data_IF_659155705135
#
_entry.id   IF_659155705135
#
_cell.length_a   1.000
_cell.length_b   1.000
_cell.length_c   1.000
_cell.angle_alpha   90.00
_cell.angle_beta   90.00
_cell.angle_gamma   90.00
#
_symmetry.space_group_name_H-M   'P 1'
#
loop_
_entity.id
_entity.type
_entity.pdbx_description
1 polymer ?
#
# COMPACT_ATOMS: atom_id res chain seq x y z
N UNK A 1 1.77 39.63 -9.86
CA UNK A 1 1.23 38.61 -10.73
C UNK A 1 1.02 37.37 -10.27
N UNK A 2 -0.41 36.93 -10.75
CA UNK A 2 -1.35 36.16 -9.59
C UNK A 2 -0.18 34.36 -10.69
N UNK A 3 -0.05 34.21 -9.57
CA UNK A 3 0.61 32.65 -9.35
C UNK A 3 -0.62 31.63 -10.13
N UNK A 4 -0.36 31.32 -11.51
CA UNK A 4 -1.22 30.27 -12.17
C UNK A 4 -0.37 29.12 -11.01
N UNK A 5 -1.93 28.66 -10.43
CA UNK A 5 -1.94 27.70 -9.67
C UNK A 5 -2.06 26.69 -10.43
N UNK A 6 -1.33 25.26 -10.76
CA UNK A 6 -1.39 24.10 -10.99
C UNK A 6 -2.26 23.56 -10.44
N UNK A 7 -3.51 22.92 -11.35
CA UNK A 7 -4.69 22.43 -10.87
C UNK A 7 -4.36 21.25 -10.09
N UNK A 8 -3.25 20.65 -11.13
CA UNK A 8 -2.49 19.27 -10.21
C UNK A 8 -2.05 19.25 -8.85
N UNK A 9 -1.18 20.15 -8.85
CA UNK A 9 -0.34 20.67 -7.85
C UNK A 9 -1.00 21.03 -6.35
N UNK A 10 -2.06 21.82 -6.67
CA UNK A 10 -3.16 21.90 -5.88
C UNK A 10 -3.94 20.71 -5.16
N UNK A 11 -4.40 19.99 -6.32
CA UNK A 11 -5.15 18.86 -6.23
C UNK A 11 -4.08 18.04 -5.09
N UNK A 12 -3.09 17.95 -5.49
CA UNK A 12 -2.10 17.12 -4.55
C UNK A 12 -1.64 17.50 -3.17
N UNK A 13 -1.70 19.50 -2.76
CA UNK A 13 -2.05 19.63 -1.88
C UNK A 13 -2.60 19.13 -0.50
N UNK A 14 -3.76 19.66 -1.40
CA UNK A 14 -5.05 18.73 -0.64
C UNK A 14 -5.11 17.25 -0.06
N UNK A 15 -4.84 16.13 -1.22
CA UNK A 15 -4.45 15.03 -0.77
C UNK A 15 -3.59 14.86 0.59
N UNK A 16 -2.87 15.43 0.43
CA UNK A 16 -1.28 15.53 1.34
C UNK A 16 -1.99 15.96 2.85
N UNK A 17 -2.63 17.06 2.78
CA UNK A 17 -3.22 17.56 4.02
C UNK A 17 -4.19 16.85 4.44
N UNK A 18 -4.91 15.80 3.47
CA UNK A 18 -6.31 14.56 3.84
C UNK A 18 -5.49 13.72 4.67
N UNK A 19 -4.30 13.11 4.16
CA UNK A 19 -3.46 12.06 4.77
C UNK A 19 -3.00 12.95 6.20
N UNK A 20 -2.31 13.99 6.22
CA UNK A 20 -2.01 14.17 7.85
C UNK A 20 -2.94 14.24 8.65
N UNK A 21 -4.28 14.79 8.28
CA UNK A 21 -5.59 14.72 9.01
C UNK A 21 -5.74 13.15 9.70
N UNK A 22 -6.11 12.07 8.39
CA UNK A 22 -6.48 10.85 8.87
C UNK A 22 -5.18 10.28 9.53
N UNK A 23 -3.95 10.54 9.13
CA UNK A 23 -2.68 10.03 9.77
C UNK A 23 -3.04 10.16 11.52
N UNK A 24 -3.37 11.75 12.06
CA UNK A 24 -3.62 12.05 13.11
C UNK A 24 -4.75 11.94 14.22
N UNK A 25 -6.10 11.21 13.30
CA UNK A 25 -7.39 11.33 13.92
C UNK A 25 -7.88 10.28 13.20
N UNK A 26 -7.68 9.23 12.27
CA UNK A 26 -8.62 8.38 11.35
C UNK A 26 -9.44 8.95 10.23
N UNK A 27 -10.11 7.76 9.56
CA UNK A 27 -10.94 8.47 8.94
C UNK A 27 -11.99 9.64 9.44
N UNK A 28 -12.58 9.58 10.45
CA UNK A 28 -13.60 10.19 11.04
C UNK A 28 -13.32 11.64 11.74
N UNK A 29 -12.22 12.42 11.27
CA UNK A 29 -11.99 13.30 11.32
C UNK A 29 -11.34 14.18 10.31
N UNK A 30 -11.17 13.35 9.08
CA UNK A 30 -11.52 13.83 7.71
C UNK A 30 -12.79 14.09 7.06
N UNK A 31 -13.33 15.01 8.13
CA UNK A 31 -14.19 15.99 7.24
C UNK A 31 -13.92 16.85 5.87
N UNK A 32 -14.36 17.80 5.30
CA UNK A 32 -14.08 18.22 4.08
C UNK A 32 -13.78 19.84 4.73
N UNK A 33 -14.23 20.31 6.03
CA UNK A 33 -13.93 21.20 6.80
C UNK A 33 -12.28 21.14 7.25
N UNK A 34 -12.15 19.76 8.22
CA UNK A 34 -10.81 19.81 8.73
C UNK A 34 -9.92 19.57 7.84
N UNK A 35 -10.19 19.07 6.70
CA UNK A 35 -9.21 19.33 5.58
C UNK A 35 -8.55 20.38 4.37
N UNK A 36 -10.04 20.90 4.70
CA UNK A 36 -10.09 22.59 4.11
C UNK A 36 -8.70 23.35 5.00
N UNK A 37 -9.17 23.12 6.38
CA UNK A 37 -8.47 23.66 7.51
C UNK A 37 -6.89 23.67 7.13
N UNK A 38 -6.88 22.03 7.45
CA UNK A 38 -5.55 21.27 7.19
C UNK A 38 -4.41 22.25 6.14
N UNK A 39 -5.83 21.74 4.80
CA UNK A 39 -4.89 22.32 3.42
C UNK A 39 -4.35 24.00 3.74
N UNK A 40 -5.07 24.66 4.47
CA UNK A 40 -4.81 26.20 4.30
C UNK A 40 -5.83 26.77 3.50
N UNK A 41 -7.17 26.16 2.81
CA UNK A 41 -8.02 26.41 1.87
C UNK A 41 -9.63 26.77 2.70
N UNK A 42 -10.57 27.31 1.75
CA UNK A 42 -12.00 27.40 2.06
C UNK A 42 -12.34 25.56 1.66
N UNK A 43 -13.45 25.59 2.06
CA UNK A 43 -15.04 24.59 1.76
C UNK A 43 -14.67 24.53 0.39
N UNK A 44 -15.27 25.79 0.15
CA UNK A 44 -15.82 26.41 -1.01
C UNK A 44 -14.43 25.38 -2.34
N UNK A 45 -13.07 26.08 -2.27
CA UNK A 45 -11.85 26.23 -2.94
C UNK A 45 -11.90 24.70 -2.76
N UNK A 46 -12.02 23.83 -1.73
CA UNK A 46 -11.56 22.35 -1.85
C UNK A 46 -13.12 21.55 -3.09
N UNK A 47 -13.93 22.36 -2.84
CA UNK A 47 -15.41 21.67 -3.86
C UNK A 47 -14.95 21.82 -5.44
N UNK A 48 -13.63 22.62 -5.66
CA UNK A 48 -13.82 23.08 -7.06
C UNK A 48 -12.45 21.78 -7.73
N UNK A 49 -11.86 21.28 -6.82
CA UNK A 49 -10.54 19.87 -6.66
C UNK A 49 -11.54 18.64 -6.50
N UNK A 50 -12.48 18.69 -6.10
CA UNK A 50 -13.22 16.83 -5.26
C UNK A 50 -14.88 17.25 -5.04
N UNK A 51 -15.61 16.32 -5.69
CA UNK A 51 -16.68 16.34 -5.84
C UNK A 51 -17.41 16.39 -4.46
N UNK A 52 -16.69 15.13 -3.50
CA UNK A 52 -17.21 14.46 -2.37
C UNK A 52 -15.90 14.31 -1.48
N UNK A 53 -16.02 14.13 -0.05
CA UNK A 53 -15.45 13.38 0.73
C UNK A 53 -14.88 12.20 0.80
N UNK A 54 -15.18 11.29 -0.22
CA UNK A 54 -15.09 10.20 -0.40
C UNK A 54 -14.05 10.19 -1.64
N UNK A 55 -14.07 11.10 -2.73
CA UNK A 55 -13.07 11.40 -3.39
C UNK A 55 -11.78 11.97 -3.20
N UNK A 56 -11.67 12.64 -1.95
CA UNK A 56 -10.21 12.81 -1.12
C UNK A 56 -10.00 11.85 -0.89
N UNK A 57 -10.79 10.89 -0.27
CA UNK A 57 -10.35 10.00 0.73
C UNK A 57 -9.42 8.42 -0.18
N UNK A 58 -10.21 8.29 -1.28
CA UNK A 58 -9.94 7.30 -2.49
C UNK A 58 -8.67 8.08 -3.31
N UNK A 59 -8.69 9.72 -3.27
CA UNK A 59 -7.34 9.96 -3.87
C UNK A 59 -5.96 10.02 -2.21
N UNK A 60 -6.07 9.53 -1.38
CA UNK A 60 -5.18 9.24 -0.74
C UNK A 60 -5.07 7.97 -0.57
N UNK A 61 -5.78 6.94 -1.21
CA UNK A 61 -5.24 5.38 -1.00
C UNK A 61 -4.79 5.27 -2.14
N UNK A 62 -5.18 5.93 -3.32
CA UNK A 62 -4.26 6.13 -4.43
C UNK A 62 -2.55 6.45 -4.38
N UNK A 63 -2.75 7.50 -3.45
CA UNK A 63 -1.40 7.98 -3.48
C UNK A 63 -0.44 7.43 -2.61
N UNK A 64 -1.21 6.60 -1.69
CA UNK A 64 -0.48 5.96 -0.67
C UNK A 64 0.32 4.43 -1.90
N UNK A 65 -0.48 3.88 -2.78
CA UNK A 65 -0.43 2.76 -3.34
C UNK A 65 0.63 3.02 -5.00
N UNK A 66 0.77 4.03 -5.05
CA UNK A 66 1.57 5.03 -5.89
C UNK A 66 2.94 5.20 -5.36
N UNK A 67 2.58 5.19 -4.17
CA UNK A 67 3.92 5.85 -3.05
C UNK A 67 5.12 4.56 -2.86
N UNK A 68 4.16 3.17 -2.62
CA UNK A 68 4.78 2.10 -2.70
C UNK A 68 5.52 1.88 -4.21
N UNK A 69 4.96 1.93 -5.18
CA UNK A 69 4.90 1.45 -6.66
C UNK A 69 6.42 2.49 -6.84
N UNK A 70 6.35 3.53 -6.76
CA UNK A 70 7.82 4.66 -6.72
C UNK A 70 8.66 3.96 -6.03
N UNK A 71 8.69 3.81 -4.98
CA UNK A 71 9.80 2.98 -4.18
C UNK A 71 10.52 2.23 -4.92
N UNK A 72 9.87 1.14 -4.70
CA UNK A 72 9.36 -0.69 -5.12
C UNK A 72 10.56 -0.55 -7.04
N UNK A 73 9.82 0.71 -7.45
CA UNK A 73 10.91 1.07 -8.93
C UNK A 73 11.66 1.61 -8.66
N UNK A 74 12.25 2.72 -7.73
CA UNK A 74 13.33 3.21 -7.57
C UNK A 74 14.76 2.20 -7.14
N UNK A 75 14.23 1.40 -6.34
CA UNK A 75 15.23 0.48 -5.99
C UNK A 75 14.89 -1.09 -6.61
N UNK A 76 14.27 -1.06 -7.67
CA UNK A 76 14.56 -2.59 -8.63
C UNK A 76 15.86 -2.75 -9.16
N UNK A 77 16.16 -2.15 -10.06
CA UNK A 77 17.23 -1.92 -10.77
C UNK A 77 17.61 -2.73 -11.61
N UNK A 78 18.01 -3.92 -11.41
CA UNK A 78 18.53 -5.31 -12.12
C UNK A 78 17.66 -6.42 -11.51
N UNK A 79 17.08 -6.37 -10.57
CA UNK A 79 16.75 -7.57 -9.77
C UNK A 79 15.45 -8.11 -10.30
N UNK A 80 15.61 -9.58 -10.09
CA UNK A 80 14.32 -10.53 -10.57
C UNK A 80 13.86 -11.20 -9.80
N UNK A 81 12.80 -11.78 -10.12
CA UNK A 81 12.63 -13.30 -9.20
C UNK A 81 12.23 -13.05 -7.50
N UNK A 82 12.48 -13.59 -6.61
CA UNK A 82 12.57 -13.47 -5.26
C UNK A 82 13.07 -12.47 -5.01
N UNK A 83 14.32 -12.03 -5.68
CA UNK A 83 14.98 -10.60 -5.28
C UNK A 83 14.24 -9.23 -5.13
N UNK A 84 13.37 -9.25 -6.14
CA UNK A 84 12.72 -8.41 -6.62
C UNK A 84 11.24 -8.16 -5.56
N UNK A 85 10.56 -9.73 -5.35
CA UNK A 85 9.61 -9.61 -4.87
C UNK A 85 9.94 -9.07 -3.06
N UNK A 86 11.30 -9.96 -2.75
CA UNK A 86 11.75 -9.27 -1.49
C UNK A 86 11.68 -7.52 -1.10
N UNK A 87 12.08 -6.98 -2.21
CA UNK A 87 11.39 -5.21 -2.52
C UNK A 87 10.70 -5.00 -1.95
N UNK A 88 9.71 -5.57 -3.34
CA UNK A 88 8.07 -5.03 -3.03
C UNK A 88 7.51 -5.29 -2.03
N UNK A 89 7.66 -6.35 -1.41
CA UNK A 89 7.18 -6.68 0.01
C UNK A 89 7.53 -5.71 1.27
N UNK A 90 8.71 -5.72 0.83
CA UNK A 90 9.77 -4.71 2.22
C UNK A 90 8.74 -3.63 2.12
N UNK A 91 9.11 -2.42 0.46
CA UNK A 91 8.27 -1.34 0.17
C UNK A 91 7.04 -1.07 0.89
N UNK A 92 5.93 -2.24 0.81
CA UNK A 92 4.66 -2.42 1.31
C UNK A 92 4.83 -2.27 3.10
N UNK A 93 5.74 -2.54 3.25
CA UNK A 93 5.37 -2.84 5.20
C UNK A 93 5.82 -1.12 5.98
N UNK A 94 5.16 -1.37 7.20
CA UNK A 94 5.09 -0.26 8.21
C UNK A 94 5.83 0.10 8.87
N UNK A 95 7.37 0.32 8.10
CA UNK A 95 8.97 0.13 8.58
C UNK A 95 9.62 1.66 9.02
N UNK A 96 8.47 3.17 8.75
CA UNK A 96 8.66 4.29 8.96
C UNK A 96 7.42 4.86 8.97
N UNK A 97 7.76 6.25 9.76
CA UNK A 97 6.46 7.08 9.59
C UNK A 97 5.65 7.20 8.31
N UNK A 98 6.12 7.23 7.14
CA UNK A 98 5.30 7.74 5.71
C UNK A 98 4.75 6.40 5.74
N UNK A 99 5.49 4.78 5.50
CA UNK A 99 4.85 3.88 5.24
C UNK A 99 3.58 3.47 6.27
N UNK A 100 3.89 3.83 7.78
CA UNK A 100 2.97 3.47 8.72
C UNK A 100 1.48 4.70 8.39
N UNK A 101 2.00 5.49 7.90
CA UNK A 101 0.93 6.57 7.48
C UNK A 101 0.15 6.04 6.25
N UNK A 102 0.89 5.02 5.24
CA UNK A 102 0.38 4.54 4.31
C UNK A 102 -0.60 3.38 4.62
N UNK A 103 -0.64 2.72 5.82
CA UNK A 103 -0.58 1.08 6.23
C UNK A 103 -2.14 1.91 7.03
N UNK A 104 -2.06 2.91 7.91
CA UNK A 104 -3.44 3.54 8.69
C UNK A 104 -4.45 3.55 7.49
N UNK A 105 -3.91 4.54 6.18
CA UNK A 105 -4.98 5.01 5.67
C UNK A 105 -5.87 3.68 5.07
N UNK A 106 -4.49 2.70 4.29
CA UNK A 106 -5.43 1.40 3.98
C UNK A 106 -6.27 0.78 4.99
N UNK A 107 -5.67 0.37 6.13
CA UNK A 107 -6.17 -0.24 7.12
C UNK A 107 -7.46 0.54 7.63
N UNK A 108 -7.87 2.13 7.57
CA UNK A 108 -8.87 2.63 8.04
C UNK A 108 -10.08 2.73 6.69
N UNK A 109 -9.34 2.77 5.52
CA UNK A 109 -10.25 2.57 4.28
C UNK A 109 -10.87 1.29 4.16
N UNK A 110 -10.75 0.19 4.88
CA UNK A 110 -11.28 -0.88 4.57
C UNK A 110 -12.41 -1.07 4.99
N UNK A 111 -12.68 -0.17 6.36
CA UNK A 111 -13.56 0.32 7.54
C UNK A 111 -14.83 0.93 6.36
N UNK A 112 -14.39 1.11 5.81
CA UNK A 112 -15.36 2.40 4.63
C UNK A 112 -15.72 1.17 3.72
N UNK A 113 -15.02 0.76 2.95
CA UNK A 113 -15.05 -0.43 1.94
C UNK A 113 -15.68 -1.59 2.08
N UNK A 114 -16.39 -1.70 3.29
CA UNK A 114 -17.27 -2.99 3.51
C UNK A 114 -18.40 -2.33 3.71
N UNK A 115 -19.19 -0.63 4.08
CA UNK A 115 -20.06 -0.35 3.76
C UNK A 115 -20.60 1.05 2.13
N UNK A 116 -19.59 0.75 1.53
CA UNK A 116 -19.55 1.70 0.11
C UNK A 116 -19.07 0.96 -0.79
N UNK A 117 -19.78 0.60 -1.76
CA UNK A 117 -19.51 -0.30 -2.90
C UNK A 117 -18.50 0.20 -3.80
N UNK A 118 -18.91 1.93 -3.82
CA UNK A 118 -17.51 3.00 -4.60
C UNK A 118 -16.04 2.70 -4.32
N UNK A 119 -15.92 2.80 -2.71
CA UNK A 119 -14.96 2.87 -2.36
C UNK A 119 -14.08 1.16 -2.24
N UNK A 120 -15.14 0.19 -2.36
CA UNK A 120 -14.64 -0.81 -2.30
C UNK A 120 -14.16 -1.55 -3.97
N UNK A 121 -14.68 -0.75 -4.70
CA UNK A 121 -14.02 -0.89 -6.20
C UNK A 121 -12.93 -0.65 -6.17
N UNK A 122 -12.67 1.00 -5.51
CA UNK A 122 -11.40 1.59 -5.69
C UNK A 122 -10.18 0.73 -4.60
N UNK A 123 -10.67 0.13 -3.66
CA UNK A 123 -9.69 -1.08 -3.06
C UNK A 123 -9.74 -1.76 -3.68
N UNK A 124 -10.43 -2.76 -4.86
CA UNK A 124 -10.12 -3.90 -5.65
C UNK A 124 -9.36 -3.38 -6.37
N UNK A 125 -9.58 -2.56 -6.93
CA UNK A 125 -8.10 -1.86 -8.26
C UNK A 125 -7.03 -1.97 -7.80
N UNK A 126 -6.56 -1.55 -6.77
CA UNK A 126 -5.50 -1.08 -5.95
C UNK A 126 -4.84 -2.23 -6.06
N UNK A 127 -5.76 -3.17 -4.91
CA UNK A 127 -5.53 -4.86 -4.55
C UNK A 127 -4.98 -5.60 -5.92
N UNK A 128 -5.67 -5.54 -7.14
CA UNK A 128 -5.69 -6.37 -7.81
C UNK A 128 -3.85 -5.77 -8.93
N UNK A 129 -3.79 -4.53 -9.23
CA UNK A 129 -2.61 -4.02 -9.41
C UNK A 129 -1.52 -4.36 -8.68
N UNK A 130 -1.84 -4.92 -6.97
CA UNK A 130 -0.50 -4.96 -6.31
C UNK A 130 -0.39 -6.77 -6.53
N UNK A 131 -1.57 -7.10 -6.83
CA UNK A 131 -1.26 -8.92 -6.69
C UNK A 131 -0.54 -9.52 -8.32
N UNK A 132 -1.30 -8.64 -9.21
CA UNK A 132 -0.63 -9.16 -10.24
C UNK A 132 1.43 -8.76 -10.33
N UNK A 133 1.06 -7.73 -9.93
CA UNK A 133 2.61 -7.19 -9.37
C UNK A 133 3.37 -8.42 -8.54
N UNK A 134 3.18 -8.73 -7.49
CA UNK A 134 3.44 -10.06 -7.30
C UNK A 134 3.52 -11.38 -7.87
N UNK A 135 1.91 -11.65 -8.61
CA UNK A 135 2.04 -12.59 -8.92
C UNK A 135 3.47 -12.64 -10.33
N UNK A 136 3.21 -11.67 -11.16
CA UNK A 136 4.72 -11.47 -12.18
C UNK A 136 6.37 -11.62 -11.29
N UNK A 137 6.51 -11.33 -10.42
CA UNK A 137 7.57 -11.20 -9.98
C UNK A 137 7.78 -13.25 -9.26
N UNK A 138 6.62 -13.86 -8.91
CA UNK A 138 6.67 -15.00 -8.49
C UNK A 138 7.02 -16.12 -10.15
N UNK A 139 6.26 -15.42 -10.71
CA UNK A 139 6.20 -16.40 -12.09
C UNK A 139 7.90 -16.15 -12.76
N UNK A 140 8.74 -14.89 -12.42
CA UNK A 140 10.02 -14.98 -13.31
C UNK A 140 10.62 -15.86 -12.03
N UNK A 141 10.57 -16.07 -10.40
CA UNK A 141 11.21 -16.68 -9.83
C UNK A 141 10.99 -18.13 -10.23
N UNK A 142 10.10 -18.76 -10.59
CA UNK A 142 10.17 -19.72 -11.41
C UNK A 142 10.43 -20.05 -12.48
N UNK A 143 10.30 -19.04 -13.32
CA UNK A 143 11.43 -19.14 -14.80
C UNK A 143 12.64 -19.08 -14.62
N UNK A 144 13.23 -18.54 -13.53
CA UNK A 144 14.96 -18.83 -13.01
C UNK A 144 15.12 -19.37 -12.30
N UNK A 145 14.42 -21.29 -11.97
CA UNK A 145 14.41 -22.01 -11.10
C UNK A 145 14.76 -21.35 -9.48
N UNK A 146 13.89 -20.77 -9.54
CA UNK A 146 14.31 -19.89 -7.61
C UNK A 146 13.20 -21.32 -6.90
N UNK A 147 12.41 -21.56 -7.70
CA UNK A 147 10.86 -22.11 -7.23
C UNK A 147 10.67 -23.46 -7.54
N UNK A 148 9.99 -24.17 -7.12
CA UNK A 148 9.58 -25.25 -7.35
C UNK A 148 8.91 -25.54 -8.50
N UNK A 149 8.92 -26.65 -9.30
CA UNK A 149 7.81 -26.62 -10.12
C UNK A 149 6.44 -26.83 -10.40
N UNK A 150 6.04 -27.37 -8.65
CA UNK A 150 4.55 -27.53 -8.37
C UNK A 150 4.13 -26.27 -7.62
N UNK A 151 5.24 -25.42 -7.38
CA UNK A 151 5.03 -24.14 -6.48
C UNK A 151 3.11 -23.61 -6.97
N UNK A 152 2.30 -23.60 -5.68
CA UNK A 152 1.46 -22.42 -6.22
C UNK A 152 1.14 -21.44 -6.41
N UNK A 153 1.53 -21.21 -7.29
CA UNK A 153 1.61 -19.25 -7.61
C UNK A 153 0.08 -18.88 -7.09
N UNK A 154 -0.63 -18.56 -6.82
CA UNK A 154 -1.93 -18.11 -6.55
C UNK A 154 -2.17 -18.35 -5.05
N UNK A 155 -1.51 -19.18 -4.16
CA UNK A 155 -1.64 -19.44 -3.03
C UNK A 155 -0.34 -18.84 -2.16
N UNK A 156 0.98 -18.60 -3.24
CA UNK A 156 2.26 -17.79 -2.63
C UNK A 156 1.84 -16.25 -2.86
N UNK A 157 0.59 -15.61 -4.12
CA UNK A 157 0.50 -14.32 -4.00
C UNK A 157 -0.29 -14.24 -2.71
N UNK A 158 -1.17 -14.77 -2.29
CA UNK A 158 -2.18 -14.51 -1.26
C UNK A 158 -1.75 -14.84 -0.27
N UNK A 159 -0.83 -15.72 0.31
CA UNK A 159 0.24 -15.99 1.24
C UNK A 159 0.99 -14.34 1.33
N UNK A 160 2.07 -13.88 0.22
CA UNK A 160 2.30 -12.67 0.61
C UNK A 160 1.78 -11.27 0.70
N UNK A 161 -0.04 -11.79 0.11
CA UNK A 161 -0.86 -10.60 0.44
C UNK A 161 -1.00 -10.44 2.04
N UNK A 162 -1.88 -11.82 2.91
CA UNK A 162 -1.84 -11.89 3.81
C UNK A 162 -0.79 -11.62 4.97
N UNK A 163 0.46 -12.13 4.51
CA UNK A 163 1.86 -11.25 5.61
C UNK A 163 1.75 -10.07 5.63
N UNK A 164 1.68 -8.99 4.50
CA UNK A 164 1.68 -7.75 4.69
C UNK A 164 0.59 -6.99 5.38
N UNK A 165 -0.74 -7.44 5.07
CA UNK A 165 -2.05 -6.85 5.53
C UNK A 165 -2.11 -7.40 7.15
N UNK A 166 -1.56 -8.36 7.24
CA UNK A 166 -1.29 -8.88 8.81
C UNK A 166 -0.32 -8.28 9.60
N UNK A 167 1.29 -7.49 9.18
CA UNK A 167 2.04 -6.64 9.88
C UNK A 167 1.40 -5.15 9.99
N UNK A 168 0.16 -4.95 8.70
CA UNK A 168 -0.23 -3.99 8.70
C UNK A 168 -0.56 -3.16 9.81
N UNK A 169 -2.02 -4.56 10.14
CA UNK A 169 -3.16 -4.12 10.85
C UNK A 169 -2.37 -4.30 12.33
N UNK A 170 -1.06 -5.07 12.36
CA UNK A 170 -0.82 -5.17 14.19
C UNK A 170 0.56 -3.61 14.34
N UNK A 171 0.74 -3.50 13.19
CA UNK A 171 1.80 -1.68 13.36
C UNK A 171 0.74 -0.54 13.63
N UNK A 172 -0.63 -0.94 12.52
CA UNK A 172 -1.75 0.48 13.05
C UNK A 172 -1.89 0.24 14.66
N UNK A 173 -2.57 -1.03 14.62
CA UNK A 173 -3.05 -1.13 16.47
C UNK A 173 -1.87 -0.89 17.06
N UNK A 174 -0.54 -0.87 16.89
CA UNK A 174 0.33 -0.58 18.02
C UNK A 174 0.25 -1.92 18.85
N UNK A 175 -0.19 -3.37 18.64
CA UNK A 175 -0.29 -4.65 18.98
C UNK A 175 0.74 -5.06 19.95
N UNK A 176 1.79 -4.54 19.69
CA UNK A 176 3.51 -4.79 20.63
C UNK A 176 4.04 -3.24 19.71
N UNK A 177 5.51 -3.37 19.97
CA UNK A 177 6.32 -2.17 19.78
C UNK A 177 7.01 -3.14 17.93
N UNK A 178 6.56 -2.24 16.86
CA UNK A 178 6.82 -2.71 15.82
C UNK A 178 8.38 -2.34 15.87
N UNK A 179 9.51 -4.00 15.84
CA UNK A 179 10.74 -3.89 15.87
C UNK A 179 10.64 -4.12 13.67
N UNK A 180 11.27 -2.76 13.23
CA UNK A 180 11.40 -3.28 12.01
C UNK A 180 12.37 -4.66 11.38
N UNK A 181 13.27 -4.75 12.32
CA UNK A 181 14.45 -6.16 11.51
C UNK A 181 13.53 -7.52 11.85
N UNK A 182 12.39 -7.37 13.02
CA UNK A 182 11.71 -8.47 13.05
C UNK A 182 10.79 -8.33 12.16
N UNK A 183 10.12 -7.66 11.74
CA UNK A 183 9.09 -7.18 10.50
C UNK A 183 9.50 -7.49 9.17
N UNK A 184 10.82 -7.19 8.92
CA UNK A 184 11.64 -7.57 7.82
C UNK A 184 11.63 -9.11 7.90
N UNK A 185 12.28 -9.99 9.27
CA UNK A 185 11.99 -11.56 9.09
C UNK A 185 11.06 -11.95 9.02
N UNK A 186 9.61 -11.45 8.97
CA UNK A 186 8.70 -12.48 8.41
C UNK A 186 8.49 -12.37 6.70
N UNK A 187 9.03 -11.39 6.26
CA UNK A 187 9.44 -11.38 4.73
C UNK A 187 10.14 -12.46 4.31
N UNK A 188 11.57 -12.78 4.82
CA UNK A 188 12.59 -13.38 4.79
C UNK A 188 12.46 -14.90 4.98
N UNK A 189 11.42 -15.18 6.35
CA UNK A 189 10.92 -16.51 6.47
C UNK A 189 9.93 -16.96 5.22
N UNK A 190 9.01 -15.82 4.66
CA UNK A 190 8.16 -16.44 3.73
C UNK A 190 8.80 -16.70 2.48
N UNK A 191 9.95 -16.22 2.13
CA UNK A 191 10.69 -16.38 0.74
C UNK A 191 11.84 -17.69 0.94
N UNK A 192 12.18 -18.00 2.21
CA UNK A 192 12.99 -19.14 2.07
C UNK A 192 11.95 -20.04 2.14
N UNK A 193 10.43 -20.52 2.78
CA UNK A 193 9.69 -21.65 2.51
C UNK A 193 9.39 -21.52 1.43
N UNK A 194 9.11 -20.48 0.46
CA UNK A 194 8.94 -20.70 -1.72
C UNK A 194 10.05 -21.32 -1.96
N UNK A 195 11.29 -20.98 -1.85
CA UNK A 195 12.20 -21.82 -2.14
C UNK A 195 12.75 -22.96 -1.65
N UNK A 196 12.18 -23.46 -0.57
CA UNK A 196 12.17 -24.92 -0.21
C UNK A 196 11.30 -26.51 -0.62
N UNK A 197 10.11 -25.38 -1.44
CA UNK A 197 9.26 -26.16 -1.53
C UNK A 197 9.39 -27.14 -3.43
N UNK A 198 10.96 -26.53 -3.31
CA UNK A 198 11.95 -27.32 -4.55
C UNK A 198 12.39 -28.53 -4.49
N UNK A 199 12.72 -29.09 -2.87
CA UNK A 199 13.07 -30.03 -2.56
C UNK A 199 12.52 -31.35 -1.88
N UNK A 200 11.01 -31.32 -1.72
CA UNK A 200 9.59 -31.83 -1.56
C UNK A 200 9.62 -32.74 -2.47
N UNK A 201 9.35 -32.87 -3.61
CA UNK A 201 9.22 -33.40 -5.04
C UNK A 201 9.56 -34.13 -5.48
N UNK A 202 10.91 -34.98 -4.91
CA UNK A 202 11.76 -36.35 -5.35
C UNK A 202 12.14 -36.94 -4.13
N UNK A 203 10.51 -37.88 -3.78
CA UNK A 203 11.06 -39.20 -3.58
C UNK A 203 9.59 -39.75 -4.34
#
# INVERSE_FOLDING_TARGET
MPRIVNHDERRREIVLAARRVIGSGGLERATVREIAREAGCSSGTLAHYFTNREDILASCLVMSHRGVRARTDSLLGAARGLRALRILLIEALPLNEEQLLEAKIEVCFWGAAVLNDRMRSIQNEEVDVFHSRIRHLIVQAREEGELGPTTDIDLAVEECRMLIDALSVKAVMQLNPTDPDRTIAHVDVLLRRLRTDTAAGSE
#
